data_IF_338702306995
#
_entry.id   IF_338702306995
#
_cell.length_a   1.000
_cell.length_b   1.000
_cell.length_c   1.000
_cell.angle_alpha   90.00
_cell.angle_beta   90.00
_cell.angle_gamma   90.00
#
_symmetry.space_group_name_H-M   'P 1'
#
loop_
_entity.id
_entity.type
_entity.pdbx_description
1 polymer ?
#
# COMPACT_ATOMS: atom_id res chain seq x y z
N UNK A 1 10.27 1.39 7.23
CA UNK A 1 10.67 2.82 6.20
C UNK A 1 10.04 4.01 7.37
N UNK A 2 9.41 4.05 7.52
CA UNK A 2 8.68 4.96 8.39
C UNK A 2 9.54 5.86 8.91
N UNK A 3 9.94 4.60 10.00
CA UNK A 3 11.68 5.26 10.62
C UNK A 3 12.24 6.58 9.76
N UNK A 4 12.63 5.93 8.57
CA UNK A 4 13.17 6.70 6.91
C UNK A 4 13.07 8.18 6.80
N UNK A 5 11.37 7.85 6.85
CA UNK A 5 10.55 8.97 6.16
C UNK A 5 10.41 10.20 7.25
N UNK A 6 10.79 9.76 8.55
CA UNK A 6 10.56 10.81 9.78
C UNK A 6 12.18 11.19 10.13
N UNK A 7 12.87 10.61 9.56
CA UNK A 7 14.26 10.89 10.11
C UNK A 7 14.72 11.92 8.81
N UNK A 8 14.39 11.41 7.55
CA UNK A 8 14.69 12.14 5.94
C UNK A 8 14.72 13.92 6.37
N UNK A 9 13.66 14.60 6.70
CA UNK A 9 13.34 15.60 7.33
C UNK A 9 14.55 16.53 7.76
N UNK A 10 14.75 15.63 9.08
CA UNK A 10 16.07 16.16 9.87
C UNK A 10 17.42 16.37 9.63
N UNK A 11 17.94 14.61 9.21
CA UNK A 11 18.83 14.25 8.88
C UNK A 11 19.09 13.41 7.41
N UNK A 12 18.86 13.57 6.32
CA UNK A 12 18.83 12.73 5.21
C UNK A 12 19.58 12.03 5.03
N UNK A 13 21.48 11.88 5.50
CA UNK A 13 21.94 10.52 5.10
C UNK A 13 22.03 9.74 6.09
N UNK A 14 21.37 9.44 7.37
CA UNK A 14 20.99 8.95 8.40
C UNK A 14 19.75 8.24 7.53
N UNK A 15 18.64 8.84 7.24
CA UNK A 15 17.37 8.27 6.75
C UNK A 15 17.97 7.61 5.43
N UNK A 16 19.04 7.97 4.63
CA UNK A 16 19.00 7.43 3.32
C UNK A 16 19.78 5.56 3.59
N UNK A 17 20.01 5.58 4.82
CA UNK A 17 20.89 4.42 5.51
C UNK A 17 19.08 3.43 5.76
N UNK A 18 18.98 4.26 6.18
CA UNK A 18 17.10 3.29 7.06
C UNK A 18 16.33 3.06 5.57
N UNK A 19 16.38 3.66 4.10
CA UNK A 19 15.97 3.62 3.63
C UNK A 19 16.19 2.50 2.82
N UNK A 20 17.73 1.77 2.68
CA UNK A 20 18.73 0.89 2.04
C UNK A 20 18.29 -0.51 3.03
N UNK A 21 18.73 -0.26 4.12
CA UNK A 21 18.14 -1.20 5.30
C UNK A 21 16.63 -1.69 4.79
N UNK A 22 15.72 -1.05 4.42
CA UNK A 22 14.41 -1.55 4.01
C UNK A 22 14.40 -2.08 3.38
N UNK A 23 14.66 -1.37 1.99
CA UNK A 23 14.87 -2.27 1.10
C UNK A 23 15.54 -3.36 0.92
N UNK A 24 16.53 -3.69 1.71
CA UNK A 24 17.07 -5.40 1.36
C UNK A 24 15.74 -6.29 1.84
N UNK A 25 15.39 -5.87 3.38
CA UNK A 25 13.87 -6.27 3.90
C UNK A 25 13.19 -6.85 2.94
N UNK A 26 12.52 -6.12 2.03
CA UNK A 26 11.49 -6.23 0.66
C UNK A 26 12.25 -6.91 -0.41
N UNK A 27 13.51 -6.41 -0.95
CA UNK A 27 13.82 -7.27 -2.06
C UNK A 27 13.69 -8.94 -1.81
N UNK A 28 13.80 -9.33 -0.48
CA UNK A 28 13.88 -10.48 -0.21
C UNK A 28 12.44 -10.89 -0.04
N UNK A 29 11.74 -10.38 0.50
CA UNK A 29 10.04 -10.76 0.82
C UNK A 29 9.51 -11.06 -0.47
N UNK A 30 10.42 -9.94 -1.34
CA UNK A 30 9.98 -10.18 -2.85
C UNK A 30 10.51 -11.65 -3.21
N UNK A 31 11.63 -12.15 -3.26
CA UNK A 31 12.32 -13.05 -3.21
C UNK A 31 11.02 -14.48 -2.76
N UNK A 32 10.97 -14.38 -1.97
CA UNK A 32 9.77 -15.07 -1.27
C UNK A 32 8.77 -15.57 -1.57
N UNK A 33 7.83 -14.10 -1.59
CA UNK A 33 6.62 -14.35 -1.95
C UNK A 33 6.84 -14.73 -3.93
N UNK A 34 7.46 -14.66 -4.49
CA UNK A 34 7.46 -15.45 -5.83
C UNK A 34 8.35 -16.37 -6.09
N UNK A 35 8.85 -16.66 -5.12
CA UNK A 35 9.14 -18.09 -5.10
C UNK A 35 7.75 -19.56 -4.46
N UNK A 36 7.07 -18.68 -3.76
CA UNK A 36 5.81 -19.46 -2.69
C UNK A 36 4.76 -19.64 -4.29
N UNK A 37 4.78 -18.61 -4.85
CA UNK A 37 3.85 -18.45 -6.20
C UNK A 37 4.36 -19.74 -7.40
N UNK A 38 5.66 -19.31 -7.59
CA UNK A 38 6.10 -20.31 -8.77
C UNK A 38 6.31 -21.56 -8.08
N UNK A 39 6.37 -22.12 -6.94
CA UNK A 39 6.16 -23.60 -6.47
C UNK A 39 4.58 -24.03 -6.82
N UNK A 40 3.89 -22.98 -6.12
CA UNK A 40 2.28 -23.86 -6.53
C UNK A 40 1.97 -23.88 -8.22
N UNK A 41 2.57 -22.66 -8.69
CA UNK A 41 1.86 -22.07 -10.35
C UNK A 41 3.34 -22.30 -11.45
N UNK A 42 3.02 -23.04 -11.97
CA UNK A 42 4.46 -23.07 -13.20
C UNK A 42 4.36 -21.78 -13.99
N UNK A 43 3.34 -21.54 -14.35
CA UNK A 43 3.13 -20.40 -15.11
C UNK A 43 3.04 -19.21 -14.68
N UNK A 44 3.17 -19.05 -13.18
CA UNK A 44 3.09 -18.01 -12.30
C UNK A 44 4.55 -17.04 -13.11
N UNK A 45 6.34 -17.40 -12.81
CA UNK A 45 6.76 -16.91 -13.45
C UNK A 45 6.66 -15.70 -14.86
N UNK A 46 5.89 -16.35 -16.25
CA UNK A 46 5.88 -16.08 -17.31
C UNK A 46 4.71 -15.27 -17.03
N UNK A 47 3.92 -15.33 -16.11
CA UNK A 47 2.17 -14.32 -15.73
C UNK A 47 3.11 -12.93 -15.32
N UNK A 48 3.86 -12.78 -14.22
CA UNK A 48 3.98 -11.98 -13.93
C UNK A 48 4.98 -11.23 -13.93
N UNK A 49 5.68 -11.85 -14.53
CA UNK A 49 6.38 -10.95 -15.83
C UNK A 49 6.18 -10.37 -17.02
N UNK A 50 5.01 -10.57 -17.49
CA UNK A 50 4.17 -10.58 -18.64
C UNK A 50 4.31 -11.05 -19.37
N UNK A 51 4.81 -11.75 -19.68
CA UNK A 51 5.27 -13.30 -20.91
C UNK A 51 4.02 -13.71 -20.92
N UNK A 52 3.03 -13.96 -20.36
CA UNK A 52 2.27 -14.61 -20.39
C UNK A 52 0.86 -13.49 -20.11
N UNK A 53 -0.56 -13.71 -20.72
CA UNK A 53 -1.37 -12.78 -20.26
C UNK A 53 -2.51 -13.97 -19.67
N UNK A 54 -2.62 -15.48 -19.88
CA UNK A 54 -3.59 -15.88 -18.66
C UNK A 54 -3.08 -16.05 -17.55
N UNK A 55 -3.80 -15.65 -16.49
CA UNK A 55 -3.84 -15.72 -15.07
C UNK A 55 -4.15 -17.27 -14.62
N UNK A 56 -2.96 -17.20 -13.59
CA UNK A 56 -2.75 -18.77 -13.80
C UNK A 56 -4.54 -18.86 -12.51
N UNK A 57 -5.33 -19.89 -12.23
CA UNK A 57 -5.74 -20.25 -11.66
C UNK A 57 -5.50 -20.30 -10.17
N UNK A 58 -5.42 -19.04 -10.20
CA UNK A 58 -5.40 -18.73 -8.15
C UNK A 58 -6.70 -19.37 -7.72
N UNK A 59 -6.65 -19.30 -5.86
CA UNK A 59 -8.22 -19.42 -5.57
C UNK A 59 -8.13 -19.07 -4.25
N UNK A 60 -8.93 -18.68 -2.83
CA UNK A 60 -9.06 -17.93 -2.15
C UNK A 60 -7.80 -18.05 -1.08
N UNK A 61 -7.09 -19.42 -1.09
CA UNK A 61 -5.93 -19.78 -0.31
C UNK A 61 -5.02 -18.98 -1.00
N UNK A 62 -4.80 -17.91 -1.96
CA UNK A 62 -3.63 -17.61 -2.52
C UNK A 62 -3.74 -16.28 -2.20
N UNK A 63 -4.93 -15.63 -1.60
CA UNK A 63 -4.89 -14.27 -1.74
C UNK A 63 -3.98 -13.88 -0.87
N UNK A 64 -3.43 -14.19 0.32
CA UNK A 64 -2.66 -13.75 1.24
C UNK A 64 -0.89 -13.47 0.34
N UNK A 65 -0.88 -14.77 0.10
CA UNK A 65 0.12 -14.95 -1.29
C UNK A 65 0.70 -13.38 -2.02
N UNK A 66 -0.77 -13.47 -2.92
CA UNK A 66 -0.75 -12.40 -3.68
C UNK A 66 -0.73 -11.50 -2.91
N UNK A 67 -1.45 -10.97 -2.05
CA UNK A 67 -1.32 -9.72 -1.00
C UNK A 67 0.21 -9.31 -0.82
N UNK A 68 0.26 -9.87 0.04
CA UNK A 68 1.66 -9.77 0.61
C UNK A 68 2.99 -9.69 -0.32
N UNK A 69 2.69 -10.55 -1.34
CA UNK A 69 3.72 -10.07 -2.48
C UNK A 69 4.04 -9.03 -3.13
N UNK A 70 2.32 -8.24 -3.26
CA UNK A 70 2.13 -6.94 -4.05
C UNK A 70 2.54 -6.09 -3.03
N UNK A 71 2.59 -6.47 -1.37
CA UNK A 71 3.22 -5.31 -0.64
C UNK A 71 4.75 -5.55 0.02
N UNK A 72 4.80 -6.48 -0.97
CA UNK A 72 6.57 -6.39 -1.13
C UNK A 72 7.41 -6.02 -2.17
N UNK A 73 6.46 -5.76 -3.32
CA UNK A 73 7.23 -5.33 -4.16
C UNK A 73 6.59 -3.70 -4.43
N UNK A 74 5.57 -3.87 -3.83
CA UNK A 74 5.38 -1.65 -3.31
C UNK A 74 6.64 -1.17 -2.01
N UNK A 75 6.57 -2.19 -1.07
CA UNK A 75 7.60 -1.35 -0.29
C UNK A 75 8.75 -1.65 -0.81
N UNK A 76 9.56 -2.53 -1.35
CA UNK A 76 10.63 -3.07 -2.49
C UNK A 76 11.09 -1.35 -3.44
N UNK A 77 9.83 -1.22 -4.32
CA UNK A 77 10.02 -0.04 -4.84
C UNK A 77 10.26 1.41 -4.22
N UNK A 78 9.32 1.32 -3.42
CA UNK A 78 9.34 3.11 -2.35
C UNK A 78 10.73 3.12 -1.61
N UNK A 79 11.55 1.96 -1.13
CA UNK A 79 12.14 1.60 -0.38
C UNK A 79 13.41 1.93 -0.97
N UNK A 80 13.69 2.05 -2.68
CA UNK A 80 14.57 2.43 -3.48
C UNK A 80 14.89 3.38 -3.75
N UNK A 81 14.13 4.39 -3.79
CA UNK A 81 14.45 5.79 -3.36
C UNK A 81 14.47 6.27 -5.24
N UNK A 82 13.68 5.24 -5.91
CA UNK A 82 13.36 5.48 -7.75
C UNK A 82 14.39 4.60 -8.17
N UNK A 83 15.26 3.92 -7.72
CA UNK A 83 16.00 3.00 -8.79
C UNK A 83 15.06 2.45 -9.72
N UNK A 84 15.35 3.03 -11.08
CA UNK A 84 14.49 2.41 -12.53
C UNK A 84 14.56 0.67 -12.52
N UNK A 85 15.11 -0.26 -11.98
CA UNK A 85 15.37 -1.52 -11.99
C UNK A 85 14.50 -2.02 -10.94
N UNK A 86 13.90 -1.24 -9.61
CA UNK A 86 12.62 -1.77 -9.36
C UNK A 86 11.50 -0.94 -9.63
N UNK A 87 11.45 0.31 -10.37
CA UNK A 87 10.30 1.16 -10.54
C UNK A 87 9.43 0.29 -11.61
N UNK A 88 10.11 -0.34 -12.94
CA UNK A 88 9.58 -0.98 -13.96
C UNK A 88 9.33 -1.96 -13.78
N UNK A 89 9.22 -2.61 -12.02
CA UNK A 89 8.47 -3.78 -11.63
C UNK A 89 7.09 -3.55 -11.45
N UNK A 90 6.74 -1.90 -11.07
CA UNK A 90 5.65 -1.46 -10.55
C UNK A 90 4.02 -2.39 -11.19
N UNK A 91 4.46 -2.47 -12.64
CA UNK A 91 3.26 -3.06 -13.52
C UNK A 91 2.54 -4.77 -12.20
N UNK A 92 3.72 -5.44 -11.63
CA UNK A 92 3.92 -6.39 -10.85
C UNK A 92 2.74 -6.49 -9.57
N UNK A 93 2.78 -5.48 -9.21
CA UNK A 93 1.75 -4.71 -7.84
C UNK A 93 0.55 -4.55 -8.47
N UNK A 94 0.38 -4.04 -9.35
CA UNK A 94 -1.22 -4.59 -9.74
C UNK A 94 -1.66 -5.92 -10.31
N UNK A 95 -0.87 -6.47 -11.16
CA UNK A 95 -1.10 -7.59 -11.68
C UNK A 95 -1.86 -8.68 -9.99
N UNK A 96 -0.99 -8.57 -9.00
CA UNK A 96 -0.88 -9.22 -7.83
C UNK A 96 -2.42 -8.83 -7.40
N UNK A 97 -2.72 -7.35 -6.63
CA UNK A 97 -3.91 -6.75 -6.31
C UNK A 97 -5.18 -6.68 -6.77
N UNK A 98 -5.00 -6.69 -8.78
CA UNK A 98 -6.42 -6.67 -9.19
C UNK A 98 -6.79 -8.44 -9.24
N UNK A 99 -5.57 -9.48 -8.92
CA UNK A 99 -6.11 -10.98 -9.12
C UNK A 99 -6.95 -10.93 -7.78
N UNK A 100 -5.90 -10.75 -7.11
CA UNK A 100 -6.30 -11.10 -5.59
C UNK A 100 -8.13 -10.55 -5.16
N UNK A 101 -8.01 -9.30 -5.59
CA UNK A 101 -9.52 -8.61 -5.72
C UNK A 101 -10.56 -8.90 -6.64
N UNK A 102 -10.12 -9.85 -7.36
CA UNK A 102 -11.14 -10.41 -8.27
C UNK A 102 -11.64 -11.79 -7.56
N UNK A 103 -10.78 -12.31 -6.79
CA UNK A 103 -10.86 -13.25 -6.16
C UNK A 103 -11.79 -13.35 -4.58
N UNK A 104 -11.69 -12.59 -4.00
CA UNK A 104 -12.43 -12.26 -2.69
C UNK A 104 -12.06 -10.75 -2.21
N UNK A 105 -13.03 -9.68 -2.84
CA UNK A 105 -12.55 -8.22 -2.37
C UNK A 105 -12.85 -7.64 -1.18
N UNK A 106 -13.75 -8.82 -0.43
CA UNK A 106 -13.50 -8.42 0.91
C UNK A 106 -12.59 -9.15 2.13
N UNK A 107 -11.67 -9.72 0.99
CA UNK A 107 -10.75 -10.45 2.22
C UNK A 107 -9.74 -9.24 3.34
N UNK A 108 -9.48 -9.92 4.46
CA UNK A 108 -8.89 -8.67 5.72
C UNK A 108 -9.56 -7.96 5.99
N UNK A 109 -10.96 -7.32 6.09
CA UNK A 109 -11.60 -6.17 6.22
C UNK A 109 -11.08 -4.95 4.93
N UNK A 110 -11.37 -5.97 3.84
CA UNK A 110 -11.04 -4.83 2.52
C UNK A 110 -9.74 -4.32 2.80
N UNK A 111 -8.67 -5.20 3.19
CA UNK A 111 -7.23 -4.69 2.79
C UNK A 111 -6.40 -4.49 1.23
N UNK A 112 -7.20 -5.32 0.09
CA UNK A 112 -6.75 -5.28 -0.88
C UNK A 112 -7.20 -3.62 -1.78
N UNK A 113 -8.39 -3.52 -1.19
CA UNK A 113 -9.16 -1.92 -1.43
C UNK A 113 -8.06 -0.62 -0.79
N UNK A 114 -7.11 -1.12 0.38
CA UNK A 114 -6.06 -0.10 0.87
C UNK A 114 -5.01 -0.02 0.28
N UNK A 115 -4.92 -0.94 -0.23
CA UNK A 115 -3.69 -1.08 -1.59
C UNK A 115 -3.72 -0.93 -2.69
N UNK A 116 -4.79 -0.56 -3.17
CA UNK A 116 -5.47 -0.27 -4.45
C UNK A 116 -5.46 1.09 -4.37
N UNK A 117 -5.59 1.93 -3.21
CA UNK A 117 -5.89 3.46 -3.15
C UNK A 117 -4.33 3.85 -3.40
N UNK A 118 -3.36 3.45 -2.90
CA UNK A 118 -1.81 3.84 -3.32
C UNK A 118 -1.64 3.48 -4.92
N UNK A 119 -1.83 2.46 -5.34
CA UNK A 119 -1.02 2.00 -6.59
C UNK A 119 -1.85 2.58 -7.39
N UNK A 120 -3.42 2.85 -7.88
CA UNK A 120 -4.16 3.24 -8.20
C UNK A 120 -3.84 5.41 -9.03
N UNK A 121 -3.01 5.53 -8.10
CA UNK A 121 -2.25 6.72 -8.05
C UNK A 121 -0.66 7.26 -8.71
N UNK A 122 -0.29 5.73 -8.49
CA UNK A 122 1.31 5.92 -8.93
C UNK A 122 1.49 4.89 -9.87
N UNK A 123 0.26 4.36 -10.74
CA UNK A 123 0.98 3.24 -11.76
C UNK A 123 0.71 3.95 -12.89
N UNK A 124 1.78 3.76 -14.04
CA UNK A 124 1.37 4.26 -15.30
C UNK A 124 0.97 4.51 -16.21
N UNK A 125 -0.49 3.38 -16.06
CA UNK A 125 -1.63 3.74 -17.11
C UNK A 125 -2.30 3.97 -16.35
N UNK A 126 -2.51 5.01 -15.55
CA UNK A 126 -3.68 5.52 -14.37
C UNK A 126 -4.65 6.17 -15.13
N UNK A 127 -5.78 5.79 -14.91
CA UNK A 127 -7.09 6.29 -15.48
C UNK A 127 -7.24 7.76 -15.09
N UNK A 128 -7.70 8.74 -15.88
CA UNK A 128 -7.75 10.20 -16.30
C UNK A 128 -8.81 10.27 -14.89
N UNK A 129 -9.63 9.50 -14.07
CA UNK A 129 -10.48 9.93 -13.13
C UNK A 129 -9.79 9.30 -11.76
N UNK A 130 -8.31 8.60 -11.82
CA UNK A 130 -7.66 8.39 -10.80
C UNK A 130 -7.76 8.25 -9.05
N UNK A 131 -8.22 9.30 -9.46
CA UNK A 131 -8.33 9.98 -7.73
C UNK A 131 -10.25 9.75 -7.37
N UNK A 132 -11.01 10.04 -8.09
CA UNK A 132 -12.03 8.87 -7.90
C UNK A 132 -12.32 7.72 -7.64
N UNK A 133 -11.26 7.08 -8.69
CA UNK A 133 -11.49 5.85 -8.30
C UNK A 133 -10.70 5.11 -6.80
N UNK A 134 -9.21 6.08 -6.53
CA UNK A 134 -9.21 5.93 -5.37
C UNK A 134 -10.11 5.97 -4.48
N UNK A 135 -10.79 7.29 -4.19
CA UNK A 135 -11.94 7.20 -3.19
C UNK A 135 -12.95 6.18 -3.33
N UNK A 136 -13.24 5.70 -4.17
CA UNK A 136 -14.17 4.64 -4.73
C UNK A 136 -13.52 3.32 -3.92
N UNK A 137 -12.26 3.09 -3.99
CA UNK A 137 -11.68 2.22 -2.91
C UNK A 137 -11.76 2.04 -1.42
N UNK A 138 -11.41 3.22 -1.21
CA UNK A 138 -11.79 3.89 0.39
C UNK A 138 -12.70 3.98 0.63
N UNK A 139 -13.85 4.25 -0.16
CA UNK A 139 -15.23 3.73 0.85
C UNK A 139 -15.78 2.71 0.47
N UNK A 140 -14.76 1.72 -0.01
CA UNK A 140 -15.36 0.52 0.14
C UNK A 140 -14.94 -0.31 1.10
N UNK A 141 -12.98 0.33 1.56
CA UNK A 141 -12.61 -0.59 2.70
C UNK A 141 -13.18 0.05 4.10
N UNK A 142 -13.45 1.42 4.22
CA UNK A 142 -13.95 1.43 5.56
C UNK A 142 -15.93 1.64 5.35
N UNK A 143 -16.25 0.71 4.10
CA UNK A 143 -17.48 0.03 4.32
C UNK A 143 -17.34 -1.08 4.90
N UNK A 144 -16.65 -2.19 4.58
CA UNK A 144 -16.13 -3.21 4.47
C UNK A 144 -15.53 -3.52 6.33
N UNK A 145 -14.52 -2.36 6.50
CA UNK A 145 -14.39 -2.83 7.86
C UNK A 145 -15.15 -1.97 9.44
N UNK A 146 -16.30 -1.33 8.55
CA UNK A 146 -17.13 -0.58 9.80
C UNK A 146 -16.72 0.58 10.13
N UNK A 147 -15.66 0.92 9.56
CA UNK A 147 -15.41 2.31 10.16
C UNK A 147 -14.00 1.97 11.31
N UNK A 148 -13.76 0.76 11.54
CA UNK A 148 -12.72 0.39 12.26
C UNK A 148 -11.33 0.42 12.20
N UNK A 149 -11.09 0.39 10.37
CA UNK A 149 -9.74 0.14 10.11
C UNK A 149 -9.25 1.97 9.91
N UNK A 150 -8.47 1.65 10.64
CA UNK A 150 -7.46 3.48 10.18
C UNK A 150 -6.84 3.95 9.13
N UNK A 151 -5.89 2.34 8.38
CA UNK A 151 -5.19 2.31 7.34
C UNK A 151 -5.92 3.08 6.08
N UNK A 152 -7.15 2.67 5.59
CA UNK A 152 -7.51 3.62 4.49
C UNK A 152 -7.65 5.31 4.69
N UNK A 153 -7.69 5.77 5.79
CA UNK A 153 -7.86 7.08 6.09
C UNK A 153 -6.58 7.79 5.49
N UNK A 154 -5.15 6.71 6.35
CA UNK A 154 -3.75 7.54 6.15
C UNK A 154 -3.59 7.49 4.63
N UNK A 155 -4.12 6.05 3.89
CA UNK A 155 -3.54 5.66 2.94
C UNK A 155 -4.34 6.72 1.36
N UNK A 156 -5.37 7.46 1.50
CA UNK A 156 -6.03 8.20 1.10
C UNK A 156 -5.59 9.83 1.05
N UNK A 157 -5.52 9.76 2.85
CA UNK A 157 -4.78 11.19 3.10
C UNK A 157 -3.21 11.17 2.20
N UNK A 158 -2.42 10.72 2.27
CA UNK A 158 -1.36 10.50 1.53
C UNK A 158 -1.29 10.53 0.15
N UNK A 159 -1.88 9.69 -0.30
CA UNK A 159 -2.08 9.72 -2.06
C UNK A 159 -2.77 10.16 -2.70
N UNK A 160 -3.77 11.32 -2.32
CA UNK A 160 -4.54 11.62 -3.03
C UNK A 160 -4.70 13.46 -2.34
N UNK A 161 -4.54 13.25 -1.30
CA UNK A 161 -4.95 14.76 -0.78
C UNK A 161 -3.94 15.64 -0.72
N UNK A 162 -2.39 14.92 -0.35
CA UNK A 162 -1.29 15.71 -0.52
C UNK A 162 -0.79 16.02 -2.35
N UNK A 163 -1.11 15.03 -3.11
CA UNK A 163 -0.92 15.89 -4.23
C UNK A 163 -1.85 16.53 -5.26
N UNK A 164 -2.84 16.77 -4.65
CA UNK A 164 -4.06 17.41 -4.97
C UNK A 164 -3.87 19.06 -4.35
N UNK A 165 -3.04 19.01 -2.86
CA UNK A 165 -2.69 19.99 -1.99
C UNK A 165 -4.34 20.52 -1.43
N UNK A 166 -4.76 19.37 -0.78
CA UNK A 166 -6.37 19.33 -0.37
C UNK A 166 -5.65 19.35 1.42
N UNK A 167 -5.24 19.97 1.36
CA UNK A 167 -5.12 20.11 3.10
C UNK A 167 -6.62 20.38 3.84
N UNK A 168 -7.54 20.46 3.99
CA UNK A 168 -8.53 20.31 4.66
C UNK A 168 -9.11 18.86 4.92
N UNK A 169 -9.13 17.72 3.81
CA UNK A 169 -9.29 16.89 3.32
C UNK A 169 -8.63 16.24 4.21
N UNK A 170 -7.05 16.37 4.01
CA UNK A 170 -6.03 15.87 4.65
C UNK A 170 -6.19 15.57 5.71
N UNK A 171 -6.45 16.84 6.99
CA UNK A 171 -7.02 17.39 8.33
C UNK A 171 -7.67 16.46 8.36
N UNK A 172 -8.63 16.36 7.73
CA UNK A 172 -10.04 15.71 8.37
C UNK A 172 -10.15 14.12 8.32
N UNK A 173 -9.67 13.58 7.20
CA UNK A 173 -8.96 12.48 7.15
C UNK A 173 -8.54 11.37 8.38
N UNK A 174 -7.42 12.48 8.97
CA UNK A 174 -6.33 12.01 9.67
C UNK A 174 -7.09 12.33 11.30
N UNK A 175 -7.84 12.93 11.25
CA UNK A 175 -8.25 13.32 12.97
C UNK A 175 -9.09 11.74 12.93
N UNK A 176 -10.23 11.65 11.70
CA UNK A 176 -11.09 10.36 11.57
C UNK A 176 -9.68 9.08 12.64
N UNK A 177 -8.86 9.03 11.54
CA UNK A 177 -8.26 7.68 11.86
C UNK A 177 -7.59 8.14 13.59
N UNK A 178 -7.40 9.08 13.49
CA UNK A 178 -7.03 9.32 15.45
C UNK A 178 -8.13 8.98 16.01
N UNK A 179 -9.67 8.98 16.26
CA UNK A 179 -10.74 8.94 16.71
C UNK A 179 -10.97 7.57 16.75
N UNK A 180 -10.56 6.82 15.74
CA UNK A 180 -11.23 5.15 16.16
C UNK A 180 -10.04 4.25 17.35
N UNK A 181 -11.50 3.60 17.75
CA UNK A 181 -10.79 3.21 19.10
C UNK A 181 -10.46 1.56 18.79
N UNK A 182 -9.21 2.10 19.29
CA UNK A 182 -8.22 0.89 18.73
C UNK A 182 -8.39 -0.51 19.31
N UNK A 183 -9.47 -0.43 20.42
CA UNK A 183 -9.61 -1.73 21.09
C UNK A 183 -10.98 -2.60 20.64
N UNK A 184 -11.79 -1.49 20.08
CA UNK A 184 -13.50 -2.28 19.28
C UNK A 184 -13.06 -3.27 18.59
N UNK A 185 -11.64 -3.39 17.80
CA UNK A 185 -11.56 -4.93 16.58
C UNK A 185 -10.05 -5.44 17.08
N UNK A 186 -10.31 -6.05 17.71
CA UNK A 186 -8.81 -7.08 18.23
C UNK A 186 -7.93 -7.19 17.19
N UNK A 187 -8.38 -7.60 15.54
CA UNK A 187 -7.52 -7.77 14.87
C UNK A 187 -6.87 -6.98 14.32
N UNK A 188 -7.79 -5.61 14.41
CA UNK A 188 -7.14 -4.14 13.96
C UNK A 188 -6.26 -3.70 14.54
N UNK A 189 -6.27 -4.12 15.88
CA UNK A 189 -5.58 -2.90 16.97
C UNK A 189 -4.09 -2.61 16.89
N UNK A 190 -3.35 -3.72 16.14
CA UNK A 190 -1.97 -3.25 15.86
C UNK A 190 -1.96 -2.53 14.29
N UNK A 191 -2.74 -2.39 13.49
CA UNK A 191 -2.45 -1.67 12.38
C UNK A 191 -3.02 -0.33 12.22
N UNK A 192 -3.82 -0.13 13.54
CA UNK A 192 -4.82 1.14 13.95
C UNK A 192 -3.53 1.98 14.89
N UNK A 193 -3.13 1.09 15.72
CA UNK A 193 -2.04 1.69 16.09
C UNK A 193 -0.90 2.60 15.41
N UNK A 194 -0.50 1.45 14.80
CA UNK A 194 0.30 2.16 13.63
C UNK A 194 -0.18 3.24 12.94
N UNK A 195 -1.18 3.37 12.31
CA UNK A 195 -1.47 4.28 11.67
C UNK A 195 -2.00 5.45 12.39
N UNK A 196 -2.77 5.53 13.53
CA UNK A 196 -2.36 6.69 14.80
C UNK A 196 -1.43 7.17 14.97
N UNK A 197 -0.18 6.49 15.22
CA UNK A 197 1.14 7.08 14.82
C UNK A 197 1.60 7.47 14.09
N UNK A 198 1.10 7.46 12.49
CA UNK A 198 1.63 7.73 10.79
C UNK A 198 0.67 9.45 11.11
N UNK A 199 -0.57 9.16 11.41
CA UNK A 199 -1.73 10.06 11.26
C UNK A 199 -0.93 11.15 12.11
N UNK A 200 -0.63 11.32 13.75
CA UNK A 200 -0.06 12.20 14.10
C UNK A 200 0.93 12.83 13.87
N UNK A 201 2.12 12.08 13.28
CA UNK A 201 3.34 12.63 13.13
C UNK A 201 3.04 13.63 10.87
N UNK A 202 2.08 12.99 10.42
CA UNK A 202 1.60 13.64 9.53
C UNK A 202 1.24 14.96 9.76
N UNK A 203 -0.22 15.53 11.04
CA UNK A 203 -0.71 16.27 11.30
C UNK A 203 0.48 17.30 11.84
N UNK A 204 1.53 16.70 12.65
CA UNK A 204 2.74 17.74 13.35
C UNK A 204 3.93 17.71 12.14
N UNK A 205 3.72 17.59 10.99
CA UNK A 205 4.58 17.90 9.88
C UNK A 205 4.23 18.24 8.82
N UNK A 206 2.49 18.57 8.81
CA UNK A 206 1.61 19.16 7.93
C UNK A 206 2.56 20.08 6.47
N UNK A 207 3.42 21.05 7.49
CA UNK A 207 3.75 22.39 6.50
C UNK A 207 5.26 22.17 5.46
N UNK A 208 5.48 20.47 5.76
CA UNK A 208 6.26 19.93 4.41
C UNK A 208 5.22 19.30 3.28
N UNK A 209 4.25 19.46 3.63
CA UNK A 209 3.55 18.66 2.61
C UNK A 209 2.58 19.37 1.36
N UNK A 210 2.36 21.20 2.16
CA UNK A 210 1.38 21.76 1.42
C UNK A 210 2.05 23.14 1.98
N UNK A 211 1.75 23.85 0.62
CA UNK A 211 2.35 25.18 0.33
C UNK A 211 1.42 26.09 -0.24
#
# INVERSE_FOLDING_TARGET
MENADRLIINDYERGKELYASAHESFSEAVTFGNKSLSLKYPDYTLWINGDLNSIPKFDKNDIEYLYWTAGAYGGAIKSSRGDPEWVILLPRVGRLLETALSIDPDWNNGSLYVGMISYTMIRHDAPIDKESMATDYFNKAIKISNNLDASPYISLAENVCIPNQDRNNFINLLYKALNIDINTEPDLRLTNYISQKRAQWLLDNIDEFFY
#
